data_IF_660000564251
#
_entry.id   IF_660000564251
#
_cell.length_a   1.000
_cell.length_b   1.000
_cell.length_c   1.000
_cell.angle_alpha   90.00
_cell.angle_beta   90.00
_cell.angle_gamma   90.00
#
_symmetry.space_group_name_H-M   'P 1'
#
loop_
_entity.id
_entity.type
_entity.pdbx_description
1 polymer ?
#
# COMPACT_ATOMS: atom_id res chain seq x y z
N UNK A 1 -18.31 8.12 -3.62
CA UNK A 1 -16.07 7.95 -3.98
C UNK A 1 -16.29 6.54 -4.88
N UNK A 2 -15.87 7.16 -6.05
CA UNK A 2 -15.82 6.08 -7.37
C UNK A 2 -14.42 5.72 -7.77
N UNK A 3 -13.72 4.87 -6.80
CA UNK A 3 -12.96 3.46 -7.10
C UNK A 3 -13.02 3.12 -8.43
N UNK A 4 -14.30 2.45 -8.21
CA UNK A 4 -14.88 1.74 -9.70
C UNK A 4 -14.11 2.03 -11.03
N UNK A 5 -13.77 3.53 -11.19
CA UNK A 5 -13.62 3.81 -12.66
C UNK A 5 -12.04 3.07 -12.91
N UNK A 6 -11.46 3.00 -12.00
CA UNK A 6 -10.05 2.67 -12.25
C UNK A 6 -9.85 1.53 -11.40
N UNK A 7 -10.80 0.37 -11.41
CA UNK A 7 -10.11 -0.79 -10.42
C UNK A 7 -10.05 -1.83 -11.56
N UNK A 8 -8.67 -2.65 -11.49
CA UNK A 8 -8.73 -4.02 -12.33
C UNK A 8 -8.71 -4.97 -11.63
N UNK A 9 -9.31 -6.00 -12.01
CA UNK A 9 -9.70 -7.39 -11.39
C UNK A 9 -8.13 -8.00 -11.94
N UNK A 10 -7.18 -9.02 -10.95
CA UNK A 10 -6.81 -9.61 -11.77
C UNK A 10 -6.48 -11.38 -10.78
N UNK A 11 -6.43 -12.20 -11.40
CA UNK A 11 -6.08 -13.59 -10.78
C UNK A 11 -4.81 -14.52 -10.90
N UNK A 12 -4.09 -13.75 -12.01
CA UNK A 12 -2.03 -13.83 -11.68
C UNK A 12 -1.33 -14.18 -10.63
N UNK A 13 -0.72 -15.57 -11.24
CA UNK A 13 -0.01 -16.24 -10.26
C UNK A 13 0.82 -15.04 -9.36
N UNK A 14 1.30 -14.20 -10.16
CA UNK A 14 2.52 -13.10 -9.95
C UNK A 14 2.01 -11.32 -9.94
N UNK A 15 1.25 -10.82 -9.37
CA UNK A 15 0.65 -9.36 -9.51
C UNK A 15 2.11 -8.65 -9.36
N UNK A 16 1.96 -7.77 -10.14
CA UNK A 16 3.77 -6.71 -10.27
C UNK A 16 3.39 -5.47 -10.10
N UNK A 17 3.65 -4.98 -9.26
CA UNK A 17 3.65 -3.33 -8.71
C UNK A 17 5.26 -3.17 -8.82
N UNK A 18 5.09 -1.61 -10.10
CA UNK A 18 6.51 -1.51 -10.10
C UNK A 18 6.00 0.75 -10.45
N UNK A 19 7.46 1.07 -9.78
CA UNK A 19 7.45 2.72 -9.52
C UNK A 19 8.68 2.77 -10.05
N UNK A 20 9.48 3.31 -10.96
CA UNK A 20 10.84 3.55 -11.15
C UNK A 20 11.88 2.52 -10.56
N UNK A 21 12.57 2.52 -9.51
CA UNK A 21 13.34 1.43 -9.03
C UNK A 21 12.60 0.99 -8.18
N UNK A 22 11.87 0.91 -7.62
CA UNK A 22 11.28 0.02 -6.64
C UNK A 22 9.69 -0.79 -7.06
N UNK A 23 9.79 -2.32 -6.43
CA UNK A 23 9.30 -3.56 -6.93
C UNK A 23 8.16 -3.85 -5.63
N UNK A 24 6.82 -4.12 -6.01
CA UNK A 24 6.24 -4.77 -4.99
C UNK A 24 5.52 -6.32 -6.01
N UNK A 25 5.63 -7.19 -5.43
CA UNK A 25 5.20 -8.30 -5.85
C UNK A 25 4.21 -9.16 -4.78
N UNK A 26 3.05 -9.04 -5.30
CA UNK A 26 1.91 -9.93 -5.08
C UNK A 26 2.52 -11.42 -5.21
N UNK A 27 2.55 -12.52 -4.50
CA UNK A 27 2.66 -13.99 -4.64
C UNK A 27 0.97 -14.24 -4.53
N UNK A 28 0.16 -14.74 -5.60
CA UNK A 28 -1.37 -15.55 -5.49
C UNK A 28 -1.26 -16.52 -5.93
N UNK A 29 -0.52 -17.60 -5.24
CA UNK A 29 -0.24 -18.78 -5.75
C UNK A 29 -2.02 -19.45 -5.76
N UNK A 30 -2.63 -19.19 -5.29
CA UNK A 30 -4.18 -19.65 -4.91
C UNK A 30 -5.18 -19.00 -6.58
N UNK A 31 -4.79 -18.01 -7.15
CA UNK A 31 -5.51 -17.48 -8.39
C UNK A 31 -6.70 -16.54 -7.89
N UNK A 32 -6.49 -16.36 -6.53
CA UNK A 32 -8.10 -15.40 -5.77
C UNK A 32 -8.38 -13.96 -7.05
N UNK A 33 -9.34 -13.72 -6.80
CA UNK A 33 -9.62 -12.83 -7.59
C UNK A 33 -8.88 -11.47 -6.72
N UNK A 34 -7.95 -10.94 -6.81
CA UNK A 34 -7.34 -9.39 -6.43
C UNK A 34 -8.00 -8.31 -7.16
N UNK A 35 -8.26 -7.06 -6.48
CA UNK A 35 -8.68 -5.61 -7.07
C UNK A 35 -7.66 -4.95 -6.41
N UNK A 36 -6.93 -3.94 -8.12
CA UNK A 36 -5.47 -3.32 -8.32
C UNK A 36 -6.42 -1.97 -8.49
N UNK A 37 -6.05 -0.83 -7.75
CA UNK A 37 -6.15 0.85 -7.99
C UNK A 37 -5.14 1.17 -8.05
N UNK A 38 -4.59 2.22 -9.10
CA UNK A 38 -3.95 3.08 -8.80
C UNK A 38 -4.50 4.22 -8.31
N UNK A 39 -3.84 4.64 -7.45
CA UNK A 39 -4.16 5.87 -6.78
C UNK A 39 -3.71 7.32 -6.63
N UNK A 40 -2.33 7.40 -7.47
CA UNK A 40 -1.69 9.10 -7.40
C UNK A 40 -1.03 8.53 -8.71
N UNK A 41 -0.62 9.32 -9.43
CA UNK A 41 -0.61 9.33 -11.41
C UNK A 41 -1.48 9.86 -12.35
N UNK A 42 -2.57 10.83 -11.74
CA UNK A 42 -3.55 11.58 -13.00
C UNK A 42 -4.58 11.39 -13.27
N UNK A 43 -5.61 11.11 -11.95
CA UNK A 43 -7.01 11.16 -12.50
C UNK A 43 -7.98 11.84 -11.95
N UNK A 44 -7.38 11.74 -10.47
CA UNK A 44 -8.21 12.59 -9.04
C UNK A 44 -7.50 13.93 -8.79
N UNK A 45 -8.17 14.86 -9.88
CA UNK A 45 -7.81 16.64 -9.69
C UNK A 45 -8.26 17.01 -8.16
N UNK A 46 -8.05 16.20 -7.05
CA UNK A 46 -7.88 16.65 -5.56
C UNK A 46 -7.41 17.22 -5.40
N UNK A 47 -6.96 18.32 -4.89
CA UNK A 47 -5.97 18.91 -4.38
C UNK A 47 -4.99 18.39 -3.11
N UNK A 48 -5.15 17.51 -2.56
CA UNK A 48 -4.64 16.65 -1.71
C UNK A 48 -3.71 15.78 -2.23
N UNK A 49 -2.24 16.43 -2.66
CA UNK A 49 -1.25 15.72 -3.23
C UNK A 49 -0.32 14.39 -2.68
N UNK A 50 -1.04 14.01 -1.66
CA UNK A 50 -0.51 12.83 -0.93
C UNK A 50 -1.17 11.44 -0.85
N UNK A 51 -1.17 10.70 -1.88
CA UNK A 51 -1.52 9.57 -1.52
C UNK A 51 -0.79 8.15 -2.16
N UNK A 52 -1.00 7.12 -1.31
CA UNK A 52 -0.75 6.20 -2.15
C UNK A 52 -0.21 5.74 -3.48
N UNK A 53 0.79 5.28 -3.80
CA UNK A 53 0.91 4.43 -5.48
C UNK A 53 -0.48 3.61 -5.71
N UNK A 54 -0.42 2.09 -4.82
CA UNK A 54 -1.06 1.47 -5.21
C UNK A 54 -2.30 0.83 -4.06
N UNK A 55 -3.48 0.19 -4.45
CA UNK A 55 -4.50 -0.58 -3.45
C UNK A 55 -4.41 -1.51 -4.02
N UNK A 56 -4.26 -2.75 -3.15
CA UNK A 56 -4.90 -4.19 -3.40
C UNK A 56 -5.77 -4.44 -2.39
N UNK A 57 -6.95 -5.04 -2.79
CA UNK A 57 -7.87 -5.69 -2.04
C UNK A 57 -8.01 -7.03 -2.61
N UNK A 58 -8.50 -8.04 -1.29
CA UNK A 58 -9.11 -9.06 -1.62
C UNK A 58 -9.84 -10.00 -0.58
N UNK A 59 -10.13 -11.20 -0.86
CA UNK A 59 -11.17 -11.88 0.39
C UNK A 59 -10.12 -13.34 0.11
N UNK A 60 -10.17 -13.67 1.91
CA UNK A 60 -9.94 -15.02 2.24
C UNK A 60 -10.56 -15.07 3.16
N UNK A 61 -10.14 -15.91 4.14
CA UNK A 61 -11.01 -15.72 5.72
C UNK A 61 -11.47 -14.54 6.12
N UNK A 62 -10.99 -13.58 5.46
CA UNK A 62 -11.29 -11.95 6.16
C UNK A 62 -10.73 -11.30 4.81
N UNK A 63 -11.69 -10.07 4.86
CA UNK A 63 -11.69 -9.20 3.47
C UNK A 63 -9.94 -8.41 4.05
N UNK A 64 -8.84 -8.35 2.96
CA UNK A 64 -7.41 -7.46 3.19
C UNK A 64 -7.66 -6.29 2.20
N UNK A 65 -6.80 -5.52 2.85
CA UNK A 65 -6.25 -4.13 1.75
C UNK A 65 -4.94 -4.20 1.80
N UNK A 66 -4.32 -3.84 0.75
CA UNK A 66 -3.07 -3.74 1.01
C UNK A 66 -2.70 -2.06 0.61
N UNK A 67 -2.45 -1.24 1.21
CA UNK A 67 -1.76 0.23 0.99
C UNK A 67 -0.07 0.35 0.21
N UNK A 68 0.20 0.22 -0.86
CA UNK A 68 1.63 -0.01 -1.01
C UNK A 68 2.12 1.51 -1.89
N UNK A 69 3.06 1.66 -1.23
CA UNK A 69 4.04 3.07 -1.62
C UNK A 69 5.14 2.47 -1.96
N UNK A 70 5.91 3.09 -3.14
CA UNK A 70 7.04 2.68 -3.74
C UNK A 70 7.88 3.81 -3.63
N UNK A 71 8.61 4.32 -3.21
CA UNK A 71 9.74 5.33 -3.29
C UNK A 71 10.87 4.58 -2.93
N UNK A 72 11.81 5.87 -3.22
CA UNK A 72 13.23 5.97 -2.86
C UNK A 72 13.77 6.10 -1.80
N UNK A 73 14.06 7.10 -1.05
CA UNK A 73 14.64 7.11 -0.10
C UNK A 73 13.76 7.52 1.20
N UNK A 74 12.73 8.69 0.71
CA UNK A 74 11.93 9.17 1.69
C UNK A 74 11.18 8.14 1.96
N UNK A 75 11.33 7.76 3.51
CA UNK A 75 10.21 7.07 4.43
C UNK A 75 9.33 8.04 4.95
N UNK A 76 9.48 9.06 5.50
CA UNK A 76 8.70 9.64 5.98
C UNK A 76 7.56 10.54 5.70
N UNK A 77 7.54 10.93 3.90
CA UNK A 77 6.76 10.69 3.02
C UNK A 77 6.04 9.79 2.80
N UNK A 78 6.70 8.88 2.79
CA UNK A 78 5.78 7.63 2.32
C UNK A 78 4.56 7.09 3.41
N UNK A 79 5.44 7.68 4.78
CA UNK A 79 4.19 7.11 5.78
C UNK A 79 2.55 7.92 5.63
N UNK A 80 3.66 9.48 5.34
CA UNK A 80 2.38 10.58 5.47
C UNK A 80 1.22 10.02 4.37
N UNK A 81 1.98 9.48 3.10
CA UNK A 81 0.89 9.39 1.93
C UNK A 81 0.56 8.43 2.42
N UNK A 82 0.78 7.39 2.88
CA UNK A 82 -0.35 5.81 3.50
C UNK A 82 -1.32 6.09 4.52
N UNK A 83 -0.96 7.00 5.47
CA UNK A 83 -1.70 8.00 6.64
C UNK A 83 -2.84 8.29 5.93
N UNK A 84 -2.62 9.45 4.49
CA UNK A 84 -3.80 10.28 4.22
C UNK A 84 -4.52 8.94 3.71
N UNK A 85 -4.29 7.89 2.93
CA UNK A 85 -4.92 7.37 2.03
C UNK A 85 -5.63 6.46 2.80
N UNK A 86 -5.39 5.80 3.89
CA UNK A 86 -5.87 5.61 4.88
C UNK A 86 -7.04 6.21 5.41
N UNK A 87 -6.87 7.28 5.57
CA UNK A 87 -8.23 8.31 6.47
C UNK A 87 -8.88 8.43 4.70
N UNK A 88 -8.97 8.60 4.09
CA UNK A 88 -9.68 9.01 2.94
C UNK A 88 -10.31 7.88 2.40
N UNK A 89 -9.61 6.80 2.34
CA UNK A 89 -10.58 5.54 2.60
C UNK A 89 -11.38 4.53 3.55
N UNK A 90 -11.52 5.51 4.67
CA UNK A 90 -12.08 4.65 6.10
C UNK A 90 -12.92 4.13 5.62
N UNK A 91 -14.12 4.70 5.15
CA UNK A 91 -15.21 3.97 5.16
C UNK A 91 -15.36 2.88 4.16
N UNK A 92 -14.61 3.13 2.95
CA UNK A 92 -14.17 1.29 2.32
C UNK A 92 -13.88 0.51 2.41
N UNK A 93 -12.45 0.86 3.53
CA UNK A 93 -12.08 -0.77 4.10
C UNK A 93 -11.98 -0.61 5.92
N UNK A 94 -13.33 -0.27 5.75
CA UNK A 94 -13.65 0.07 7.80
C UNK A 94 -12.80 -1.69 8.16
N UNK A 95 -14.16 -2.29 7.65
CA UNK A 95 -14.13 -3.66 7.88
C UNK A 95 -12.54 -4.61 7.39
N UNK A 96 -11.51 -4.09 6.49
CA UNK A 96 -11.18 -5.08 6.59
C UNK A 96 -9.86 -5.28 6.93
N UNK A 97 -8.84 -6.33 6.73
CA UNK A 97 -7.62 -6.13 7.28
C UNK A 97 -6.51 -5.27 6.81
N UNK A 98 -6.35 -4.11 7.30
CA UNK A 98 -5.79 -2.78 6.56
C UNK A 98 -3.66 -2.97 6.82
N UNK A 99 -3.07 -3.46 5.80
CA UNK A 99 -2.06 -3.27 5.93
C UNK A 99 -1.00 -2.37 4.89
N UNK A 100 -0.01 -1.82 4.97
CA UNK A 100 0.84 -0.57 4.65
C UNK A 100 1.94 -1.02 4.65
N UNK A 101 2.36 -1.08 2.97
CA UNK A 101 3.85 -1.06 2.77
C UNK A 101 4.58 0.04 2.03
N UNK A 102 5.62 0.40 2.90
CA UNK A 102 6.77 1.50 2.30
C UNK A 102 8.02 0.55 1.87
N UNK A 103 8.03 0.64 0.61
CA UNK A 103 9.00 0.17 -0.36
C UNK A 103 9.95 1.20 -0.82
N UNK A 104 10.88 1.15 -0.23
CA UNK A 104 12.42 1.95 0.12
C UNK A 104 13.26 1.07 -1.35
N UNK A 105 14.08 2.53 -1.79
CA UNK A 105 15.26 1.77 -2.35
C UNK A 105 16.71 1.35 -1.32
N UNK A 106 16.38 2.42 -0.37
CA UNK A 106 17.77 2.08 0.91
C UNK A 106 16.44 2.67 2.01
N UNK A 107 16.41 2.32 3.26
CA UNK A 107 15.82 2.35 4.07
C UNK A 107 17.45 3.72 5.14
N UNK A 108 16.73 4.96 5.19
CA UNK A 108 17.78 5.76 5.93
C UNK A 108 18.16 4.93 7.37
N UNK A 109 19.51 5.17 7.36
CA UNK A 109 20.49 4.56 8.39
C UNK A 109 20.32 5.51 9.84
N UNK A 110 20.00 6.61 9.45
CA UNK A 110 20.05 7.95 10.55
C UNK A 110 17.91 8.13 10.60
N UNK A 111 17.59 7.25 10.69
CA UNK A 111 15.95 7.28 11.66
C UNK A 111 15.67 6.75 13.03
N UNK A 112 14.89 7.09 13.58
CA UNK A 112 14.04 6.54 14.30
C UNK A 112 13.98 4.91 13.75
N UNK A 113 14.26 4.09 15.01
CA UNK A 113 14.06 2.75 14.23
C UNK A 113 12.96 2.19 13.93
N UNK A 114 12.78 1.62 12.46
CA UNK A 114 12.08 1.61 11.88
C UNK A 114 10.54 0.81 12.55
N UNK A 115 10.87 -0.10 13.70
CA UNK A 115 9.91 -0.87 14.72
C UNK A 115 8.86 0.85 15.06
N UNK A 116 9.90 1.53 16.10
CA UNK A 116 8.88 2.67 16.08
C UNK A 116 8.36 3.31 15.68
N UNK A 117 8.37 3.45 14.31
CA UNK A 117 7.56 4.31 13.15
C UNK A 117 6.58 3.35 12.81
N UNK A 118 6.70 2.12 13.01
CA UNK A 118 5.77 0.56 12.61
C UNK A 118 4.75 0.79 13.64
N UNK A 119 5.25 0.62 14.85
CA UNK A 119 4.25 0.65 15.95
C UNK A 119 3.46 2.10 16.25
N UNK A 120 4.35 3.50 16.32
CA UNK A 120 3.68 4.93 15.97
C UNK A 120 2.33 4.64 15.02
N UNK A 121 2.43 4.22 13.97
CA UNK A 121 1.53 3.80 13.00
C UNK A 121 0.79 3.31 13.46
N UNK A 122 0.67 2.17 13.66
CA UNK A 122 -0.82 0.76 14.37
C UNK A 122 -1.09 1.94 15.50
N UNK A 123 -0.70 2.41 16.14
CA UNK A 123 -1.44 3.19 17.26
C UNK A 123 -2.33 4.07 16.76
N UNK A 124 -1.77 5.12 15.61
CA UNK A 124 -2.57 5.82 15.01
C UNK A 124 -3.89 5.56 14.15
N UNK A 125 -3.23 4.38 13.30
CA UNK A 125 -4.00 4.06 12.10
C UNK A 125 -5.45 2.84 12.57
N UNK A 126 -4.81 1.78 13.47
CA UNK A 126 -5.12 0.56 13.40
C UNK A 126 -4.68 -0.19 12.04
N UNK A 127 -3.86 0.21 11.20
CA UNK A 127 -2.94 -0.73 9.97
C UNK A 127 -1.54 -0.92 10.87
N UNK A 128 -1.04 -2.11 9.80
CA UNK A 128 0.48 -2.42 10.11
C UNK A 128 0.81 -1.92 9.31
N UNK A 129 2.22 -1.34 9.70
CA UNK A 129 2.99 -0.29 8.43
C UNK A 129 4.33 -1.71 8.61
N UNK A 130 4.65 -1.69 7.10
CA UNK A 130 5.80 -2.66 6.88
C UNK A 130 7.11 -1.55 5.84
N UNK A 131 8.01 -1.94 6.32
CA UNK A 131 9.03 -0.77 5.78
C UNK A 131 10.06 -2.18 5.24
N UNK A 132 10.43 -1.88 4.21
CA UNK A 132 11.64 -2.97 3.32
C UNK A 132 12.09 -2.54 1.90
N UNK A 133 13.29 -2.71 1.91
CA UNK A 133 13.60 -2.64 0.43
C UNK A 133 13.44 -3.56 -0.50
N UNK A 134 13.25 -2.71 -1.54
CA UNK A 134 13.10 -3.49 -3.07
C UNK A 134 13.60 -4.50 -3.73
N UNK A 135 13.43 -5.55 -4.11
CA UNK A 135 12.42 -6.01 -4.18
C UNK A 135 11.43 -6.38 -3.05
N UNK A 136 9.99 -6.17 -2.84
CA UNK A 136 9.49 -6.72 -2.34
C UNK A 136 8.38 -8.04 -2.60
N UNK A 137 8.54 -9.21 -1.87
CA UNK A 137 7.24 -10.23 -1.85
C UNK A 137 6.50 -10.83 -0.91
N UNK A 138 5.09 -10.62 -1.20
CA UNK A 138 4.15 -10.50 0.00
C UNK A 138 3.36 -11.70 -0.90
N UNK A 139 2.95 -12.95 0.03
CA UNK A 139 2.31 -13.98 -0.14
C UNK A 139 0.95 -14.05 0.47
N UNK A 140 -0.13 -14.73 -0.72
CA UNK A 140 -1.88 -14.47 -0.12
C UNK A 140 -2.51 -15.66 -0.52
#
# INVERSE_FOLDING_TARGET
MDFNVHTTVSKDPIIVLKEKKSKFELLNENRINVSKVKVDGGIINCALKKRCDWILSYNKTNDYALFIELKGCDLDEAIKQLKATLDYTQDVYRNHVRQCFAVTTSVPKFGTSAQRKSRDFYHKTRSTLTIKNTPVKHGI
#
